data_IF_518460918293
#
_entry.id   IF_518460918293
#
_cell.length_a   1.000
_cell.length_b   1.000
_cell.length_c   1.000
_cell.angle_alpha   90.00
_cell.angle_beta   90.00
_cell.angle_gamma   90.00
#
_symmetry.space_group_name_H-M   'P 1'
#
loop_
_entity.id
_entity.type
_entity.pdbx_description
1 polymer ?
#
# COMPACT_ATOMS: atom_id res chain seq x y z
N UNK A 1 20.96 5.07 4.00
CA UNK A 1 20.13 4.37 3.63
C UNK A 1 18.76 4.22 3.42
N UNK A 2 17.59 5.24 3.37
CA UNK A 2 16.13 4.79 3.76
C UNK A 2 15.88 3.67 2.96
N UNK A 3 15.15 3.08 4.08
CA UNK A 3 14.27 1.65 3.71
C UNK A 3 12.92 2.34 3.13
N UNK A 4 12.80 1.69 2.20
CA UNK A 4 11.22 1.47 1.59
C UNK A 4 10.83 0.43 2.03
N UNK A 5 9.32 0.37 1.87
CA UNK A 5 8.53 -0.33 2.28
C UNK A 5 7.03 -0.90 1.39
N UNK A 6 6.90 -1.31 0.93
CA UNK A 6 5.19 -1.35 -0.02
C UNK A 6 4.29 -2.37 0.94
N UNK A 7 2.99 -2.07 1.01
CA UNK A 7 2.05 -2.67 2.02
C UNK A 7 1.23 -2.39 0.99
N UNK A 8 0.38 -4.24 0.80
CA UNK A 8 -0.54 -3.86 -0.03
C UNK A 8 -1.53 -4.78 0.69
N UNK A 9 -2.81 -4.54 0.73
CA UNK A 9 -3.72 -5.92 1.12
C UNK A 9 -3.69 -7.35 1.17
N UNK A 10 -3.57 -8.08 1.96
CA UNK A 10 -3.98 -9.35 1.62
C UNK A 10 -5.82 -10.05 1.09
N UNK A 11 -5.21 -10.67 0.55
CA UNK A 11 -6.57 -11.23 -0.85
C UNK A 11 -6.87 -10.25 -1.13
N UNK A 12 -6.64 -9.29 -1.95
CA UNK A 12 -7.33 -8.51 -3.27
C UNK A 12 -7.21 -8.94 -3.59
N UNK A 13 -8.72 -8.36 -4.87
CA UNK A 13 -8.92 -8.95 -6.27
C UNK A 13 -8.21 -8.10 -7.21
N UNK A 14 -7.71 -7.16 -6.97
CA UNK A 14 -6.09 -6.60 -7.49
C UNK A 14 -5.61 -6.98 -7.27
N UNK A 15 -4.66 -7.08 -8.53
CA UNK A 15 -3.40 -7.72 -8.63
C UNK A 15 -2.15 -5.98 -8.05
N UNK A 16 -1.07 -6.90 -7.39
CA UNK A 16 -0.30 -5.83 -6.75
C UNK A 16 1.11 -5.63 -7.16
N UNK A 17 1.83 -5.68 -8.35
CA UNK A 17 2.96 -6.07 -8.30
C UNK A 17 3.86 -4.41 -7.78
N UNK A 18 4.00 -4.78 -7.16
CA UNK A 18 4.76 -3.72 -6.68
C UNK A 18 6.69 -4.50 -6.46
N UNK A 19 6.65 -5.11 -6.67
CA UNK A 19 8.29 -5.84 -6.74
C UNK A 19 9.46 -5.72 -8.18
N UNK A 20 8.36 -5.19 -9.53
CA UNK A 20 9.00 -5.63 -10.65
C UNK A 20 9.98 -4.01 -10.95
N UNK A 21 10.73 -4.04 -11.87
CA UNK A 21 11.62 -3.00 -12.42
C UNK A 21 10.70 -1.77 -13.31
N UNK A 22 9.05 -2.56 -12.97
CA UNK A 22 8.28 -1.30 -13.43
C UNK A 22 6.74 -1.75 -12.61
N UNK A 23 6.45 -1.38 -11.73
CA UNK A 23 5.34 -1.31 -10.93
C UNK A 23 4.31 -1.66 -11.53
N UNK A 24 3.16 -2.16 -11.79
CA UNK A 24 1.76 -1.86 -12.10
C UNK A 24 0.53 -1.36 -11.46
N UNK A 25 0.42 -1.68 -10.47
CA UNK A 25 -0.54 -1.68 -9.09
C UNK A 25 -1.09 -0.22 -9.85
N UNK A 26 -2.38 -0.62 -10.37
CA UNK A 26 -3.27 0.93 -10.60
C UNK A 26 -4.13 1.41 -9.24
N UNK A 27 -3.63 0.87 -8.45
CA UNK A 27 -3.89 1.66 -6.70
C UNK A 27 -3.70 2.80 -6.66
N UNK A 28 -2.55 3.33 -6.82
CA UNK A 28 -2.64 4.56 -6.80
C UNK A 28 -1.62 4.74 -4.97
N UNK A 29 -0.78 4.06 -4.83
CA UNK A 29 -0.13 4.27 -3.64
C UNK A 29 0.55 5.49 -2.93
N UNK A 30 -0.05 5.84 -1.85
CA UNK A 30 0.10 6.84 -1.04
C UNK A 30 2.17 6.70 -0.02
N UNK A 31 2.93 7.85 -0.25
CA UNK A 31 3.80 7.60 0.96
C UNK A 31 3.37 8.46 2.17
N UNK A 32 3.57 7.35 3.34
CA UNK A 32 3.51 7.89 4.63
C UNK A 32 4.62 7.87 5.30
N UNK A 33 5.20 8.85 6.02
CA UNK A 33 6.25 8.73 6.93
C UNK A 33 6.42 7.82 8.20
N UNK A 34 6.90 6.55 8.50
CA UNK A 34 7.20 5.83 10.13
C UNK A 34 8.16 6.05 10.58
N UNK A 35 7.70 6.34 11.83
CA UNK A 35 8.80 6.51 12.89
C UNK A 35 9.15 5.04 13.64
N UNK A 36 10.52 4.79 13.30
CA UNK A 36 10.28 3.95 13.87
C UNK A 36 12.13 3.57 14.97
N UNK A 37 11.23 4.19 16.16
CA UNK A 37 12.87 4.54 17.40
C UNK A 37 13.22 6.18 16.93
N UNK A 38 14.37 5.88 16.38
CA UNK A 38 14.76 7.13 15.78
C UNK A 38 15.05 6.87 14.22
N UNK A 39 14.49 6.63 14.27
CA UNK A 39 14.61 5.74 12.16
C UNK A 39 13.01 6.17 11.40
N UNK A 40 13.47 7.22 10.53
CA UNK A 40 12.21 6.87 9.18
C UNK A 40 11.86 6.86 8.28
N UNK A 41 10.96 5.71 8.47
CA UNK A 41 10.80 5.07 6.93
C UNK A 41 9.78 5.41 6.46
N UNK A 42 10.05 5.15 4.85
CA UNK A 42 8.97 5.84 3.71
C UNK A 42 8.32 4.01 3.43
N UNK A 43 6.35 4.49 3.92
CA UNK A 43 5.61 3.04 3.32
C UNK A 43 5.20 3.69 2.32
N UNK A 44 5.21 3.03 1.61
CA UNK A 44 4.31 2.64 0.23
C UNK A 44 3.16 2.29 0.69
N UNK A 45 1.64 3.20 1.04
CA UNK A 45 0.62 2.39 1.41
C UNK A 45 -0.34 1.95 0.39
N UNK A 46 -0.71 0.97 -0.51
CA UNK A 46 -1.73 0.11 -1.29
C UNK A 46 -3.53 0.61 -0.53
N UNK A 47 -3.79 1.00 -1.30
CA UNK A 47 -5.32 0.80 -0.85
C UNK A 47 -5.91 0.09 -1.80
N UNK A 48 -6.66 -0.83 -1.55
CA UNK A 48 -7.61 -1.30 -2.32
C UNK A 48 -8.75 0.10 -2.84
N UNK A 49 -8.76 0.00 -4.63
CA UNK A 49 -9.43 1.30 -4.97
C UNK A 49 -11.24 1.35 -4.21
N UNK A 50 -11.28 1.72 -3.37
CA UNK A 50 -11.62 3.15 -3.07
C UNK A 50 -11.89 3.35 -1.74
N UNK A 51 -11.21 2.49 -0.51
CA UNK A 51 -11.98 1.98 0.34
C UNK A 51 -13.34 1.65 0.28
N UNK A 52 -13.79 1.12 -0.29
CA UNK A 52 -15.40 0.72 -0.50
C UNK A 52 -16.07 -0.22 0.36
N UNK A 53 -14.82 -1.24 0.50
CA UNK A 53 -15.07 -2.60 1.25
C UNK A 53 -15.49 -1.83 3.13
N UNK A 54 -15.05 -0.53 3.57
CA UNK A 54 -15.81 -0.33 4.72
C UNK A 54 -17.04 0.18 4.49
N UNK A 55 -17.48 0.39 3.51
CA UNK A 55 -18.70 0.99 3.38
C UNK A 55 -19.68 -0.18 2.81
N UNK A 56 -19.18 -1.41 2.78
CA UNK A 56 -19.57 -2.44 1.64
C UNK A 56 -19.88 -3.31 3.52
N UNK A 57 -20.79 -3.07 4.30
CA UNK A 57 -21.49 -3.60 4.93
C UNK A 57 -23.02 -3.59 4.49
N UNK A 58 -22.95 -5.15 3.50
CA UNK A 58 -23.82 -5.76 3.10
C UNK A 58 -24.62 -7.04 3.81
N UNK A 59 -25.41 -7.38 3.81
CA UNK A 59 -26.58 -7.01 4.17
C UNK A 59 -26.92 -6.90 5.51
#
# INVERSE_FOLDING_TARGET
MGATAHVAPLDDLIEHDTGGDEPSCVCGPEAVPVEIGWLVVWVYVHATLDGREFAEEVP
#
